data_IF_669567265752
#
_entry.id   IF_669567265752
#
_cell.length_a   1.000
_cell.length_b   1.000
_cell.length_c   1.000
_cell.angle_alpha   90.00
_cell.angle_beta   90.00
_cell.angle_gamma   90.00
#
_symmetry.space_group_name_H-M   'P 1'
#
loop_
_entity.id
_entity.type
_entity.pdbx_description
1 polymer ?
#
# COMPACT_ATOMS: atom_id res chain seq x y z
N UNK A 1 -27.71 -65.47 -59.81
CA UNK A 1 -28.44 -63.96 -58.83
C UNK A 1 -27.72 -64.47 -57.58
N UNK A 2 -26.64 -64.63 -56.86
CA UNK A 2 -26.38 -65.14 -55.80
C UNK A 2 -25.31 -63.74 -54.97
N UNK A 3 -25.62 -63.12 -53.86
CA UNK A 3 -24.63 -62.10 -53.38
C UNK A 3 -23.13 -62.69 -52.77
N UNK A 4 -22.22 -61.68 -53.07
CA UNK A 4 -20.88 -61.60 -52.64
C UNK A 4 -21.15 -61.04 -51.12
N UNK A 5 -20.79 -61.72 -50.54
CA UNK A 5 -20.65 -60.63 -48.91
C UNK A 5 -19.25 -60.35 -48.58
N UNK A 6 -19.54 -59.31 -48.67
CA UNK A 6 -18.20 -58.18 -47.64
C UNK A 6 -18.20 -58.15 -46.55
N UNK A 7 -17.63 -59.12 -46.11
CA UNK A 7 -17.43 -58.70 -44.28
C UNK A 7 -16.36 -57.75 -43.98
N UNK A 8 -16.43 -56.66 -43.21
CA UNK A 8 -15.91 -55.48 -42.95
C UNK A 8 -16.24 -55.01 -41.51
N UNK A 9 -15.09 -56.07 -40.72
CA UNK A 9 -15.28 -56.08 -39.38
C UNK A 9 -13.98 -55.55 -39.15
N UNK A 10 -13.85 -54.65 -38.14
CA UNK A 10 -12.86 -54.54 -37.13
C UNK A 10 -11.89 -53.28 -36.93
N UNK A 11 -12.16 -52.07 -37.54
CA UNK A 11 -11.68 -50.76 -37.31
C UNK A 11 -11.53 -49.23 -36.56
N UNK A 12 -13.40 -49.42 -35.86
CA UNK A 12 -13.23 -48.68 -35.30
C UNK A 12 -13.07 -48.31 -33.94
N UNK A 13 -12.55 -48.82 -33.13
CA UNK A 13 -12.36 -48.83 -31.67
C UNK A 13 -11.54 -47.88 -30.84
N UNK A 14 -10.04 -48.04 -31.92
CA UNK A 14 -8.39 -47.31 -31.63
C UNK A 14 -9.02 -45.78 -31.67
N UNK A 15 -9.56 -45.47 -32.88
CA UNK A 15 -9.90 -43.78 -33.55
C UNK A 15 -10.53 -43.56 -32.43
N UNK A 16 -11.68 -43.76 -31.82
CA UNK A 16 -12.60 -43.41 -31.02
C UNK A 16 -12.12 -43.33 -29.54
N UNK A 17 -10.91 -44.45 -29.13
CA UNK A 17 -10.47 -43.95 -27.66
C UNK A 17 -9.59 -42.96 -28.11
N UNK A 18 -8.68 -42.48 -29.04
CA UNK A 18 -8.08 -41.75 -29.27
C UNK A 18 -8.45 -40.30 -29.52
N UNK A 19 -9.65 -40.42 -29.63
CA UNK A 19 -10.48 -38.86 -30.02
C UNK A 19 -10.89 -38.39 -28.47
N UNK A 20 -11.14 -39.07 -27.78
CA UNK A 20 -11.38 -39.07 -26.11
C UNK A 20 -10.39 -39.14 -25.43
N UNK A 21 -9.36 -39.80 -25.88
CA UNK A 21 -8.29 -39.14 -24.89
C UNK A 21 -7.85 -37.93 -25.17
N UNK A 22 -7.71 -37.40 -26.51
CA UNK A 22 -7.42 -35.99 -27.27
C UNK A 22 -8.31 -34.98 -26.50
N UNK A 23 -9.51 -35.54 -26.46
CA UNK A 23 -10.09 -34.37 -25.93
C UNK A 23 -10.03 -33.92 -24.69
N UNK A 24 -10.03 -35.10 -23.86
CA UNK A 24 -9.57 -34.94 -22.28
C UNK A 24 -8.06 -33.95 -22.29
N UNK A 25 -7.50 -34.69 -22.93
CA UNK A 25 -6.00 -33.87 -23.09
C UNK A 25 -6.07 -32.52 -23.15
N UNK A 26 -6.93 -32.09 -24.43
CA UNK A 26 -6.97 -30.70 -24.73
C UNK A 26 -8.14 -29.79 -23.59
N UNK A 27 -8.79 -30.81 -23.25
CA UNK A 27 -10.07 -29.80 -21.82
C UNK A 27 -8.72 -29.89 -20.55
N UNK A 28 -8.19 -30.36 -20.51
CA UNK A 28 -7.28 -30.61 -19.42
C UNK A 28 -6.40 -29.33 -19.63
N UNK A 29 -5.73 -29.10 -20.54
CA UNK A 29 -5.31 -27.84 -20.72
C UNK A 29 -5.64 -26.82 -21.32
N UNK A 30 -6.83 -26.30 -21.67
CA UNK A 30 -7.61 -25.55 -21.61
C UNK A 30 -7.96 -24.84 -20.24
N UNK A 31 -8.37 -26.17 -19.11
CA UNK A 31 -8.67 -25.33 -17.90
C UNK A 31 -7.72 -24.85 -16.89
N UNK A 32 -6.01 -25.24 -17.42
CA UNK A 32 -5.04 -25.28 -16.77
C UNK A 32 -4.58 -23.63 -17.31
N UNK A 33 -4.70 -23.38 -18.77
CA UNK A 33 -4.22 -22.32 -19.14
C UNK A 33 -5.78 -21.14 -18.91
N UNK A 34 -6.70 -21.17 -18.81
CA UNK A 34 -7.57 -20.65 -18.45
C UNK A 34 -7.30 -19.83 -16.24
N UNK A 35 -6.77 -20.63 -15.96
CA UNK A 35 -6.27 -20.61 -14.45
C UNK A 35 -5.66 -19.81 -14.44
N UNK A 36 -4.22 -20.54 -14.84
CA UNK A 36 -3.05 -19.49 -15.47
C UNK A 36 -3.66 -18.16 -15.54
N UNK A 37 -4.28 -17.54 -17.00
CA UNK A 37 -4.66 -16.32 -17.07
C UNK A 37 -5.40 -15.64 -15.86
N UNK A 38 -6.21 -16.12 -15.33
CA UNK A 38 -6.95 -15.48 -14.05
C UNK A 38 -5.89 -15.39 -13.00
N UNK A 39 -4.93 -15.88 -12.46
CA UNK A 39 -3.89 -15.49 -12.00
C UNK A 39 -3.07 -14.66 -11.65
N UNK A 40 -2.85 -14.87 -13.44
CA UNK A 40 -1.79 -13.49 -14.38
C UNK A 40 -2.17 -11.93 -14.05
N UNK A 41 -3.85 -12.22 -14.14
CA UNK A 41 -5.01 -11.10 -13.89
C UNK A 41 -4.73 -10.66 -13.08
N UNK A 42 -5.18 -11.34 -11.70
CA UNK A 42 -5.44 -11.05 -10.50
C UNK A 42 -3.93 -10.04 -9.64
N UNK A 43 -2.81 -11.07 -10.28
CA UNK A 43 -1.62 -10.25 -9.94
C UNK A 43 -1.17 -8.83 -10.54
N UNK A 44 -1.64 -8.64 -11.75
CA UNK A 44 -1.48 -7.57 -12.61
C UNK A 44 -2.03 -6.46 -12.38
N UNK A 45 -3.27 -6.67 -11.47
CA UNK A 45 -4.17 -6.08 -10.81
C UNK A 45 -3.20 -5.60 -9.56
N UNK A 46 -3.24 -6.50 -8.47
CA UNK A 46 -2.82 -5.96 -7.81
C UNK A 46 -1.47 -4.82 -7.86
N UNK A 47 -0.71 -5.59 -8.74
CA UNK A 47 0.45 -4.56 -9.45
C UNK A 47 0.02 -2.96 -9.04
N UNK A 48 -0.32 -2.80 -10.41
CA UNK A 48 -1.42 -1.69 -10.99
C UNK A 48 -1.87 -0.79 -9.36
N UNK A 49 -2.61 -1.20 -8.42
CA UNK A 49 -2.97 -0.95 -7.09
C UNK A 49 -1.78 -0.52 -6.22
N UNK A 50 -1.00 -1.44 -6.19
CA UNK A 50 0.28 -1.06 -5.40
C UNK A 50 1.27 -0.04 -6.26
N UNK A 51 1.32 -0.03 -6.89
CA UNK A 51 1.73 1.80 -7.75
C UNK A 51 1.38 2.75 -7.70
N UNK A 52 0.34 2.55 -7.60
CA UNK A 52 -1.03 3.98 -7.29
C UNK A 52 -0.78 4.03 -6.01
N UNK A 53 -1.08 3.02 -4.75
CA UNK A 53 -0.81 3.48 -3.42
C UNK A 53 0.59 4.00 -3.24
N UNK A 54 1.83 3.31 -3.38
CA UNK A 54 2.91 4.05 -3.94
C UNK A 54 2.97 5.14 -4.40
N UNK A 55 2.44 5.82 -5.35
CA UNK A 55 2.05 7.24 -5.80
C UNK A 55 1.50 8.11 -4.72
N UNK A 56 0.42 7.43 -4.04
CA UNK A 56 -0.20 8.56 -2.68
C UNK A 56 0.80 8.37 -1.55
N UNK A 57 1.61 6.98 -1.13
CA UNK A 57 2.99 7.13 -0.49
C UNK A 57 3.39 7.95 -0.48
N UNK A 58 4.17 8.31 -1.98
CA UNK A 58 5.03 9.88 -2.39
C UNK A 58 4.70 10.95 -1.75
N UNK A 59 3.08 11.31 -2.02
CA UNK A 59 2.54 12.39 -2.29
C UNK A 59 2.27 13.11 -1.11
N UNK A 60 2.18 11.71 -0.04
CA UNK A 60 1.75 11.94 1.51
C UNK A 60 2.91 12.62 2.00
N UNK A 61 4.04 11.96 1.65
CA UNK A 61 5.41 11.74 2.72
C UNK A 61 6.20 13.53 1.85
N UNK A 62 5.87 13.53 0.67
CA UNK A 62 6.08 15.34 0.14
C UNK A 62 5.37 16.13 1.05
N UNK A 63 4.10 15.78 1.33
CA UNK A 63 3.36 17.35 2.27
C UNK A 63 4.23 17.13 3.51
N UNK A 64 4.01 15.83 4.31
CA UNK A 64 4.81 15.56 5.62
C UNK A 64 6.35 16.53 5.84
N UNK A 65 6.85 16.33 4.27
CA UNK A 65 8.36 16.91 4.34
C UNK A 65 8.14 18.27 4.54
N UNK A 66 6.93 19.28 3.70
CA UNK A 66 6.97 20.23 4.13
C UNK A 66 6.81 21.18 4.84
N UNK A 67 6.66 20.23 6.12
CA UNK A 67 6.17 20.86 7.69
C UNK A 67 7.49 21.10 8.75
N UNK A 68 6.78 22.30 9.39
CA UNK A 68 8.11 22.06 10.49
C UNK A 68 8.67 21.17 11.20
N UNK A 69 9.71 20.78 11.47
CA UNK A 69 10.48 19.84 12.32
C UNK A 69 9.84 19.59 13.56
N UNK A 70 9.31 20.55 14.19
CA UNK A 70 8.10 20.23 15.76
C UNK A 70 7.64 21.98 15.66
N UNK A 71 7.23 21.46 17.12
CA UNK A 71 6.31 22.94 17.53
C UNK A 71 7.37 24.06 18.13
N UNK A 72 8.22 23.70 18.67
CA UNK A 72 8.78 24.76 18.92
C UNK A 72 9.48 25.18 17.57
N UNK A 73 9.88 25.31 16.82
CA UNK A 73 10.25 25.09 15.36
C UNK A 73 8.80 26.52 14.97
N UNK A 74 7.62 26.10 15.11
CA UNK A 74 6.72 26.99 15.10
C UNK A 74 6.61 28.40 15.55
N UNK A 75 6.84 27.96 16.91
CA UNK A 75 6.42 28.87 18.16
C UNK A 75 7.55 29.95 18.43
N UNK A 76 9.16 29.48 17.83
CA UNK A 76 9.93 30.84 17.43
C UNK A 76 10.89 30.27 18.62
N UNK A 77 10.79 29.37 19.34
CA UNK A 77 11.80 29.18 20.72
C UNK A 77 12.76 28.30 20.36
N UNK A 78 12.81 27.33 19.30
CA UNK A 78 13.96 27.03 18.50
C UNK A 78 15.05 28.22 17.85
N UNK A 79 15.95 27.39 18.12
CA UNK A 79 17.25 29.14 17.30
C UNK A 79 18.34 28.38 16.86
N UNK A 80 17.93 27.48 15.77
CA UNK A 80 18.93 26.48 15.06
C UNK A 80 20.26 25.78 15.78
N UNK A 81 20.07 25.66 17.09
CA UNK A 81 21.41 25.18 18.08
C UNK A 81 21.03 23.61 18.27
N UNK A 82 22.19 22.63 18.78
CA UNK A 82 21.64 21.53 19.23
C UNK A 82 21.01 21.75 20.65
N UNK A 83 21.05 22.56 21.60
CA UNK A 83 20.01 22.74 22.80
C UNK A 83 18.54 22.81 22.26
N UNK A 84 18.39 22.87 20.88
CA UNK A 84 16.91 23.13 20.91
C UNK A 84 16.27 21.54 20.87
N UNK A 85 16.94 20.44 20.52
CA UNK A 85 16.28 19.21 21.46
C UNK A 85 15.71 19.15 22.61
N UNK A 86 16.20 20.00 23.99
CA UNK A 86 15.49 20.07 24.77
C UNK A 86 13.92 21.17 24.77
N UNK A 87 13.78 21.58 23.93
CA UNK A 87 12.44 22.11 23.77
C UNK A 87 11.49 21.66 23.01
N UNK A 88 11.82 20.63 22.59
CA UNK A 88 10.90 19.82 21.32
C UNK A 88 9.99 19.34 21.89
N UNK A 89 8.84 18.75 21.12
CA UNK A 89 7.99 18.50 22.00
C UNK A 89 7.80 16.52 22.29
N UNK A 90 7.82 16.64 23.37
CA UNK A 90 7.44 14.49 23.64
C UNK A 90 6.44 14.89 24.55
N UNK A 91 5.21 14.60 24.55
CA UNK A 91 4.70 13.88 25.58
C UNK A 91 4.63 12.62 26.21
N UNK A 92 4.43 12.94 27.62
CA UNK A 92 4.66 11.90 28.75
C UNK A 92 3.51 10.46 28.57
N UNK A 93 4.56 9.75 28.61
CA UNK A 93 3.94 7.76 28.15
C UNK A 93 4.71 7.07 27.14
N UNK A 94 3.41 6.07 27.01
CA UNK A 94 3.92 5.36 25.45
C UNK A 94 3.95 6.23 24.07
N UNK A 95 3.26 7.05 24.15
CA UNK A 95 2.95 7.78 22.96
C UNK A 95 3.69 9.23 22.80
N UNK A 96 4.46 9.58 22.30
CA UNK A 96 5.77 10.87 22.08
C UNK A 96 4.57 12.09 21.44
N UNK A 97 3.77 11.71 20.86
CA UNK A 97 3.03 12.84 20.31
C UNK A 97 1.63 13.06 20.56
N UNK A 98 0.49 14.02 20.40
CA UNK A 98 -0.57 13.61 20.49
C UNK A 98 -1.05 12.98 18.62
N UNK A 99 -1.81 11.91 19.31
CA UNK A 99 -2.55 10.79 18.22
C UNK A 99 -3.94 11.70 17.91
N UNK A 100 -4.97 10.78 16.83
CA UNK A 100 -6.36 11.16 15.89
C UNK A 100 -6.58 12.29 16.07
N UNK A 101 -5.57 13.08 15.79
CA UNK A 101 -5.84 14.72 15.33
C UNK A 101 -6.04 14.32 13.21
N UNK A 102 -7.33 15.39 13.04
CA UNK A 102 -8.00 14.91 12.09
C UNK A 102 -7.32 16.35 11.21
N UNK A 103 -6.10 15.98 10.15
CA UNK A 103 -5.32 16.68 9.42
C UNK A 103 -5.96 17.51 8.19
N UNK A 104 -6.18 18.64 8.31
CA UNK A 104 -7.06 19.86 7.19
C UNK A 104 -6.13 19.60 5.79
N UNK A 105 -4.83 19.09 5.75
CA UNK A 105 -4.18 19.17 4.12
C UNK A 105 -4.98 17.78 3.76
N UNK A 106 -5.24 16.27 4.64
CA UNK A 106 -6.33 15.31 4.24
C UNK A 106 -7.62 15.69 4.15
N UNK A 107 -8.34 17.11 4.19
CA UNK A 107 -10.10 17.17 4.31
C UNK A 107 -10.43 17.66 5.85
N UNK A 108 -9.52 17.13 6.98
CA UNK A 108 -10.13 17.13 8.28
C UNK A 108 -9.98 18.75 8.80
N UNK A 109 -9.97 19.08 10.19
CA UNK A 109 -10.22 20.45 10.96
C UNK A 109 -8.94 21.13 11.42
N UNK A 110 -7.87 20.22 11.71
CA UNK A 110 -6.71 20.78 12.59
C UNK A 110 -5.70 20.77 11.86
N UNK A 111 -4.69 21.78 12.12
CA UNK A 111 -3.40 22.72 11.43
C UNK A 111 -2.92 21.56 10.67
N UNK A 112 -2.18 20.37 11.67
CA UNK A 112 -1.16 19.31 11.45
C UNK A 112 0.07 20.40 10.76
N UNK A 113 0.54 21.32 11.22
CA UNK A 113 1.63 22.47 10.66
C UNK A 113 3.23 21.92 10.80
N UNK A 114 3.79 21.01 11.92
CA UNK A 114 4.64 20.56 11.88
C UNK A 114 4.39 18.87 11.51
N UNK A 115 5.84 18.20 11.52
CA UNK A 115 5.75 16.52 11.38
C UNK A 115 5.22 15.84 12.35
N UNK A 116 5.04 16.14 13.95
CA UNK A 116 5.16 14.88 14.70
C UNK A 116 3.34 15.02 14.64
N UNK A 117 2.95 16.11 14.65
CA UNK A 117 1.07 15.83 14.30
C UNK A 117 0.45 15.02 13.43
N UNK A 118 1.25 14.46 12.29
CA UNK A 118 0.79 13.17 11.41
C UNK A 118 0.96 11.99 12.32
N UNK A 119 1.34 11.82 13.36
CA UNK A 119 1.56 10.86 14.18
C UNK A 119 0.06 9.97 14.95
N UNK A 120 -0.35 8.88 14.78
CA UNK A 120 -1.26 8.35 14.74
C UNK A 120 -2.55 8.94 14.17
N UNK A 121 -2.56 10.48 13.39
CA UNK A 121 -3.40 10.71 12.56
C UNK A 121 -4.71 9.95 12.14
N UNK A 122 -6.13 10.74 12.53
CA UNK A 122 -7.23 9.82 11.48
C UNK A 122 -6.98 9.27 10.06
N UNK A 123 -6.92 8.21 10.08
CA UNK A 123 -6.87 7.58 8.94
C UNK A 123 -7.72 8.26 7.68
N UNK A 124 -6.83 8.86 6.61
CA UNK A 124 -7.28 10.08 5.59
C UNK A 124 -7.67 8.94 4.12
N UNK A 125 -8.32 9.13 3.60
CA UNK A 125 -8.72 8.99 2.66
C UNK A 125 -9.17 9.56 1.49
N UNK A 126 -7.88 9.15 0.46
CA UNK A 126 -7.10 9.85 -0.95
C UNK A 126 -7.90 9.15 -2.10
N UNK A 127 -8.22 10.42 -2.67
CA UNK A 127 -8.63 9.76 -4.31
C UNK A 127 -7.23 9.58 -5.31
N UNK A 128 -7.16 8.93 -5.66
CA UNK A 128 -6.63 8.39 -7.36
C UNK A 128 -7.60 8.26 -8.51
N UNK A 129 -7.29 9.66 -9.42
CA UNK A 129 -8.10 9.71 -10.49
C UNK A 129 -7.40 9.16 -11.30
N UNK A 130 -8.28 8.44 -12.48
CA UNK A 130 -7.90 7.38 -13.48
C UNK A 130 -8.73 7.97 -14.78
N UNK A 131 -8.52 9.24 -15.06
CA UNK A 131 -9.74 9.53 -16.32
C UNK A 131 -10.97 9.59 -15.56
N UNK A 132 -11.87 8.82 -16.14
CA UNK A 132 -13.24 8.68 -15.95
C UNK A 132 -13.36 8.24 -14.51
N UNK A 133 -13.02 7.14 -14.02
CA UNK A 133 -12.63 6.63 -12.42
C UNK A 133 -12.22 7.22 -11.62
N UNK A 134 -12.37 7.15 -9.88
CA UNK A 134 -11.46 7.00 -8.84
C UNK A 134 -11.54 6.47 -8.20
N UNK A 135 -10.19 5.58 -7.74
CA UNK A 135 -10.25 4.58 -6.82
C UNK A 135 -9.51 5.79 -5.44
N UNK A 136 -9.90 4.96 -4.18
CA UNK A 136 -9.85 5.19 -3.27
C UNK A 136 -9.12 4.88 -2.48
N UNK A 137 -7.67 5.23 -1.42
CA UNK A 137 -6.91 4.61 -0.50
C UNK A 137 -6.77 4.84 0.87
N UNK A 138 -6.53 4.58 1.78
CA UNK A 138 -6.49 4.82 2.99
C UNK A 138 -4.85 5.58 3.63
N UNK A 139 -4.87 6.39 4.15
CA UNK A 139 -3.62 6.72 4.31
C UNK A 139 -3.63 6.67 6.04
N UNK A 140 -2.65 5.99 6.69
CA UNK A 140 -2.00 6.10 7.79
C UNK A 140 -0.37 6.18 7.95
N UNK A 141 -0.16 7.45 9.08
CA UNK A 141 0.96 8.03 9.15
C UNK A 141 1.73 7.60 10.53
N UNK A 142 2.99 7.03 11.15
CA UNK A 142 3.43 6.75 12.01
C UNK A 142 4.53 7.72 12.29
N UNK A 143 4.70 8.60 13.02
CA UNK A 143 6.14 9.26 13.35
C UNK A 143 6.68 8.93 14.61
N UNK A 144 8.07 8.84 14.74
CA UNK A 144 8.63 8.00 16.09
C UNK A 144 10.17 9.05 15.43
N UNK A 145 10.60 9.37 16.75
CA UNK A 145 11.92 9.75 17.31
C UNK A 145 13.09 9.07 17.08
N UNK A 146 14.07 8.76 16.11
CA UNK A 146 15.02 8.09 15.93
C UNK A 146 16.32 8.61 16.68
N UNK A 147 17.24 7.54 16.57
CA UNK A 147 18.54 7.56 17.53
C UNK A 147 19.48 7.30 16.15
N UNK A 148 20.97 8.08 16.74
CA UNK A 148 22.09 8.28 15.41
C UNK A 148 22.19 6.00 14.89
N UNK A 149 21.66 4.92 15.58
CA UNK A 149 21.63 4.09 14.67
C UNK A 149 20.19 3.67 13.91
N UNK A 150 19.34 5.28 13.76
CA UNK A 150 18.34 4.86 13.41
C UNK A 150 17.12 3.67 14.05
N UNK A 151 17.47 3.50 15.20
CA UNK A 151 16.26 2.53 16.65
C UNK A 151 15.30 4.07 16.99
N UNK A 152 14.02 3.51 16.78
CA UNK A 152 12.93 4.52 17.76
C UNK A 152 13.47 4.75 19.59
N UNK A 153 13.90 5.96 19.45
CA UNK A 153 14.10 6.26 20.58
C UNK A 153 12.79 7.07 21.15
N UNK A 154 12.90 6.58 22.67
CA UNK A 154 11.80 7.22 23.21
C UNK A 154 11.85 8.62 23.66
N UNK A 155 13.08 9.40 23.68
CA UNK A 155 13.26 10.64 24.12
C UNK A 155 13.63 11.14 22.45
N UNK A 156 13.41 12.73 22.88
CA UNK A 156 13.44 13.57 21.82
C UNK A 156 14.89 13.50 21.01
N UNK A 157 15.11 13.39 20.06
CA UNK A 157 16.15 13.40 18.90
C UNK A 157 16.18 14.35 17.84
N UNK A 158 17.19 14.91 16.93
CA UNK A 158 17.50 15.32 15.90
C UNK A 158 16.60 14.94 14.61
N UNK A 159 15.84 13.55 14.81
CA UNK A 159 15.81 12.87 13.87
C UNK A 159 14.39 12.41 13.75
N UNK A 160 13.42 12.59 13.30
CA UNK A 160 11.95 11.71 13.08
C UNK A 160 12.12 11.08 12.00
N UNK A 161 11.71 9.59 11.86
CA UNK A 161 11.26 8.11 11.28
C UNK A 161 9.49 8.85 11.28
N UNK A 162 9.64 9.14 9.91
CA UNK A 162 8.17 8.98 9.28
C UNK A 162 7.33 7.69 8.30
N UNK A 163 6.72 6.89 8.71
CA UNK A 163 6.01 6.02 7.88
C UNK A 163 4.64 6.30 7.47
N UNK A 164 5.14 6.37 6.30
CA UNK A 164 3.74 6.08 5.74
C UNK A 164 2.77 4.79 5.31
N UNK A 165 1.61 4.61 5.77
CA UNK A 165 1.11 3.17 5.48
C UNK A 165 -0.25 3.37 4.29
N UNK A 166 0.08 2.61 3.24
CA UNK A 166 -1.50 2.97 2.30
C UNK A 166 -2.25 1.66 2.26
N UNK A 167 -3.58 2.02 2.51
CA UNK A 167 -4.13 0.87 2.14
C UNK A 167 -5.36 0.54 0.92
N UNK A 168 -5.94 -0.04 0.06
CA UNK A 168 -6.89 0.09 -0.89
C UNK A 168 -8.08 0.34 -0.03
N UNK A 169 -9.11 1.49 0.14
CA UNK A 169 -10.42 1.77 0.11
C UNK A 169 -11.48 1.03 -0.58
N UNK A 170 -12.55 0.12 -0.03
CA UNK A 170 -13.45 -0.76 -0.67
C UNK A 170 -14.83 -0.56 0.66
N UNK A 171 -15.24 0.38 0.32
CA UNK A 171 -16.32 1.00 1.19
C UNK A 171 -17.82 -0.79 1.58
N UNK A 172 -17.36 -1.37 0.39
CA UNK A 172 -18.20 -2.94 0.83
C UNK A 172 -17.20 -4.32 -0.22
N UNK A 173 -16.39 -4.13 0.01
CA UNK A 173 -15.31 -5.03 -0.53
C UNK A 173 -14.21 -5.31 0.48
N UNK A 174 -13.69 -6.89 0.18
CA UNK A 174 -12.59 -6.46 0.33
C UNK A 174 -11.39 -6.06 -0.21
N UNK A 175 -10.35 -5.72 0.35
CA UNK A 175 -9.00 -5.15 0.21
C UNK A 175 -8.40 -6.03 -0.89
N UNK A 176 -7.76 -5.45 -1.92
CA UNK A 176 -7.03 -6.32 -2.69
C UNK A 176 -5.54 -6.73 -1.68
N UNK A 177 -5.16 -5.72 -1.22
CA UNK A 177 -4.05 -5.67 -0.50
C UNK A 177 -3.57 -6.43 0.51
N UNK A 178 -2.59 -7.67 0.75
CA UNK A 178 -2.35 -8.46 1.87
C UNK A 178 -2.22 -8.31 2.92
N UNK A 179 -0.98 -6.80 2.64
CA UNK A 179 -0.71 -5.94 3.31
C UNK A 179 -0.62 -4.61 3.14
N UNK A 180 -0.50 -3.20 3.87
CA UNK A 180 -0.34 -1.66 3.58
C UNK A 180 1.16 -1.80 2.59
N UNK A 181 0.79 -0.60 1.67
CA UNK A 181 2.03 -0.21 1.18
C UNK A 181 3.08 0.51 2.00
N UNK A 182 3.93 0.44 2.40
CA UNK A 182 4.58 1.57 3.76
C UNK A 182 6.03 2.12 2.62
N UNK A 183 5.82 3.75 3.19
CA UNK A 183 7.52 4.51 2.90
C UNK A 183 7.32 4.85 4.04
N UNK A 184 9.05 4.50 4.58
CA UNK A 184 9.34 5.20 5.72
C UNK A 184 10.39 5.92 5.09
N UNK A 185 10.67 7.27 6.04
CA UNK A 185 11.69 8.43 5.76
C UNK A 185 11.78 9.20 6.96
N UNK A 186 13.40 9.00 6.74
CA UNK A 186 13.87 9.94 8.09
C UNK A 186 13.94 11.43 7.99
N UNK A 187 13.20 12.54 8.69
CA UNK A 187 13.43 13.77 8.48
C UNK A 187 14.99 13.91 9.57
N UNK A 188 15.34 15.19 9.44
CA UNK A 188 16.42 15.78 10.39
C UNK A 188 16.18 17.43 10.63
N UNK A 189 16.35 17.67 11.70
CA UNK A 189 16.42 19.16 11.95
C UNK A 189 17.77 19.81 11.90
N UNK A 190 17.95 20.46 11.05
CA UNK A 190 18.71 21.47 10.59
C UNK A 190 19.23 22.50 11.72
N UNK A 191 20.36 22.81 12.38
CA UNK A 191 21.03 23.71 13.19
C UNK A 191 21.41 24.72 12.22
#
# INVERSE_FOLDING_TARGET
MALSHRKRNGREMPQTMLAFLALIVVGTHALNTQRYEMLVQQRDITRELEEMAGSIALETMEIIRTRAFDQSVIDGTATGESTDIGVMEIASGENQFATNQHCSVFGGADSCDDIDDFHGMQTATRPFVMGLDTLWFNVDVDVHYVDVSMNHSASATPNKEVTVEVTDFWPNGTSYFAQPVTLSRVFSYEF
#
